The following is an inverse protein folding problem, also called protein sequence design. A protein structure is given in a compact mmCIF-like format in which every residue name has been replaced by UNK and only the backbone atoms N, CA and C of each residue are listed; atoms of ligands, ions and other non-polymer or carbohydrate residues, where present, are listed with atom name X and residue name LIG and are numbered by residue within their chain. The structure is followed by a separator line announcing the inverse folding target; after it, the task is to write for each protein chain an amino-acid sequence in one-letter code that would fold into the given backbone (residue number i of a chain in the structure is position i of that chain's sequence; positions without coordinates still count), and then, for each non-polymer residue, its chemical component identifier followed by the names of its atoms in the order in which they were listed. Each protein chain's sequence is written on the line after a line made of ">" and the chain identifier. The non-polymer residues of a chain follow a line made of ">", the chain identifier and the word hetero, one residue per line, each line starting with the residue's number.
data_IF_798898707476
#
_entry.id   IF_798898707476
#
_cell.length_a   1.000
_cell.length_b   1.000
_cell.length_c   1.000
_cell.angle_alpha   90.00
_cell.angle_beta   90.00
_cell.angle_gamma   90.00
#
_symmetry.space_group_name_H-M   'P 1'
#
loop_
_entity.id
_entity.type
_entity.pdbx_description
1 polymer ?
#
# COMPACT_ATOMS: atom_id res chain seq x y z
N UNK A 1 2.99 -12.84 31.68
CA UNK A 1 2.83 -11.12 31.01
C UNK A 1 1.98 -11.20 29.58
N UNK A 2 1.30 -10.53 29.23
CA UNK A 2 0.61 -10.41 28.20
C UNK A 2 -0.05 -8.98 27.47
N UNK A 3 0.56 -8.68 26.20
CA UNK A 3 0.33 -8.11 25.24
C UNK A 3 -0.36 -7.94 24.24
N UNK A 4 -1.59 -6.84 24.14
CA UNK A 4 -2.65 -6.83 23.69
C UNK A 4 -2.43 -6.13 21.84
N UNK A 5 -2.33 -6.47 21.00
CA UNK A 5 -1.74 -6.08 19.50
C UNK A 5 -2.82 -4.46 19.52
N UNK A 6 -1.84 -3.13 18.83
CA UNK A 6 -2.37 -2.12 18.67
C UNK A 6 -3.60 -2.25 17.80
N UNK A 7 -4.57 -1.82 17.82
CA UNK A 7 -5.77 -1.83 16.63
C UNK A 7 -5.11 -1.12 15.19
N UNK A 8 -4.86 -1.95 14.24
CA UNK A 8 -5.00 -1.69 13.15
C UNK A 8 -3.51 -2.18 12.67
N UNK A 9 -2.49 -2.99 13.88
CA UNK A 9 -1.09 -3.80 13.40
C UNK A 9 -1.69 -5.38 12.70
N UNK A 10 -0.51 -6.19 12.33
CA UNK A 10 -0.55 -6.90 12.15
C UNK A 10 0.77 -7.91 13.21
N UNK A 11 0.60 -8.91 13.83
CA UNK A 11 1.71 -9.63 14.36
C UNK A 11 2.54 -9.93 13.41
N UNK A 12 3.64 -9.99 13.68
CA UNK A 12 4.82 -10.90 12.95
C UNK A 12 5.48 -11.72 13.61
N UNK A 13 6.21 -11.32 14.70
CA UNK A 13 6.67 -12.07 16.12
C UNK A 13 7.23 -11.41 17.38
N UNK A 14 7.74 -12.17 18.08
CA UNK A 14 7.64 -12.44 19.51
C UNK A 14 9.08 -13.31 20.08
N UNK A 15 9.90 -12.19 20.73
CA UNK A 15 11.02 -13.03 21.27
C UNK A 15 10.49 -13.93 22.80
N UNK A 16 11.33 -14.77 22.96
CA UNK A 16 10.92 -15.91 24.44
C UNK A 16 9.44 -16.69 24.09
N UNK A 17 9.42 -17.06 22.95
CA UNK A 17 8.58 -18.00 22.89
C UNK A 17 7.48 -17.64 23.18
N UNK A 18 6.70 -16.12 22.77
CA UNK A 18 5.76 -15.53 23.11
C UNK A 18 4.17 -16.51 22.10
N UNK A 19 3.07 -16.43 22.53
CA UNK A 19 2.14 -16.84 21.77
C UNK A 19 1.09 -16.08 21.25
N UNK A 20 0.88 -15.92 20.28
CA UNK A 20 -0.18 -14.94 19.31
C UNK A 20 -1.33 -15.66 19.49
N UNK A 21 -2.43 -15.16 20.07
CA UNK A 21 -3.73 -15.83 20.13
C UNK A 21 -5.33 -14.51 20.37
N UNK A 22 -5.47 -14.66 19.68
CA UNK A 22 -6.84 -13.58 19.84
C UNK A 22 -6.94 -12.26 19.62
N UNK A 23 -5.49 -11.79 18.98
CA UNK A 23 -5.41 -10.40 19.23
C UNK A 23 -4.02 -10.21 20.06
N UNK A 24 -4.14 -10.95 21.47
CA UNK A 24 -3.10 -10.52 22.20
C UNK A 24 -1.30 -11.78 21.96
N UNK A 25 -0.43 -11.42 22.94
CA UNK A 25 0.67 -11.94 22.58
C UNK A 25 0.85 -12.43 23.99
N UNK A 26 1.47 -13.40 24.63
CA UNK A 26 1.71 -13.98 25.59
C UNK A 26 2.72 -14.63 26.04
N UNK A 27 3.46 -14.37 27.21
CA UNK A 27 4.64 -14.87 27.49
C UNK A 27 4.68 -15.38 29.00
N UNK A 28 5.19 -16.76 28.59
CA UNK A 28 4.79 -17.49 30.01
C UNK A 28 6.57 -17.82 30.99
N UNK A 29 6.78 -16.82 31.46
CA UNK A 29 7.98 -16.74 32.05
C UNK A 29 7.94 -17.56 33.68
N UNK A 30 8.97 -18.76 33.83
CA UNK A 30 9.06 -19.29 34.61
C UNK A 30 9.15 -18.61 36.18
N UNK A 31 10.11 -17.73 35.68
CA UNK A 31 10.79 -16.90 37.26
C UNK A 31 11.91 -15.71 36.95
N UNK A 32 11.62 -14.92 37.31
CA UNK A 32 12.51 -13.70 37.37
C UNK A 32 12.73 -13.82 38.81
N UNK A 33 14.38 -14.14 38.75
CA UNK A 33 15.28 -13.80 40.14
C UNK A 33 14.64 -12.49 40.71
N UNK A 34 14.94 -12.29 42.21
CA UNK A 34 14.96 -10.78 42.71
C UNK A 34 16.03 -9.98 42.29
N UNK A 35 15.85 -8.86 41.82
CA UNK A 35 16.53 -7.70 41.36
C UNK A 35 17.32 -7.85 39.35
N UNK A 36 16.47 -9.22 39.08
CA UNK A 36 16.79 -9.75 37.78
C UNK A 36 15.85 -8.66 36.95
N UNK A 37 15.92 -8.82 35.46
CA UNK A 37 15.04 -8.37 34.66
C UNK A 37 15.14 -9.49 33.33
N UNK A 38 13.25 -9.70 32.46
CA UNK A 38 13.57 -10.29 31.81
C UNK A 38 13.01 -9.06 29.96
N UNK A 39 13.78 -9.09 29.27
CA UNK A 39 13.95 -8.58 27.87
C UNK A 39 12.82 -8.87 27.10
N UNK A 40 11.30 -8.42 26.63
CA UNK A 40 10.71 -9.28 25.28
C UNK A 40 10.80 -8.34 24.40
N UNK A 41 10.88 -8.65 23.14
CA UNK A 41 10.42 -7.85 21.81
C UNK A 41 9.41 -8.21 20.86
N UNK A 42 8.76 -7.59 20.66
CA UNK A 42 7.34 -7.61 19.85
C UNK A 42 7.72 -7.10 18.75
N UNK A 43 7.43 -7.32 17.03
CA UNK A 43 7.58 -7.21 16.15
C UNK A 43 6.14 -7.06 15.83
N UNK A 44 5.93 -5.88 15.16
CA UNK A 44 4.73 -5.64 14.46
C UNK A 44 4.60 -5.39 12.76
N UNK A 45 3.60 -5.43 12.01
CA UNK A 45 3.87 -4.92 10.81
C UNK A 45 2.65 -4.15 10.88
N UNK A 46 2.80 -3.03 9.90
CA UNK A 46 1.75 -2.05 10.06
C UNK A 46 1.42 -2.13 8.43
N UNK A 47 -0.15 -2.66 8.44
CA UNK A 47 -1.12 -2.64 7.13
C UNK A 47 -0.65 -1.66 6.01
N UNK A 48 -0.58 -1.76 4.57
CA UNK A 48 -0.02 -1.13 3.75
C UNK A 48 -1.09 0.18 2.99
N UNK A 49 -2.40 0.02 4.09
CA UNK A 49 -3.56 0.91 3.48
C UNK A 49 -3.46 1.85 4.94
N UNK A 50 -2.67 1.67 5.86
CA UNK A 50 -3.03 2.51 7.02
C UNK A 50 -2.52 4.33 6.69
N UNK A 51 -3.57 5.05 7.17
CA UNK A 51 -3.54 6.43 7.03
C UNK A 51 -1.95 7.07 7.38
N UNK A 52 -1.46 7.81 6.82
CA UNK A 52 -0.18 8.52 7.81
C UNK A 52 -1.07 9.57 8.74
N UNK A 53 0.10 9.72 9.50
CA UNK A 53 -0.58 10.38 10.94
C UNK A 53 -1.24 9.51 11.87
N UNK A 54 -1.93 8.28 11.62
CA UNK A 54 -2.04 7.37 12.55
C UNK A 54 -1.39 7.12 13.85
N UNK A 55 -1.91 7.33 14.73
CA UNK A 55 -0.77 6.81 15.70
C UNK A 55 -1.03 5.36 16.66
N UNK A 56 -0.17 4.99 16.54
CA UNK A 56 0.07 2.99 17.22
C UNK A 56 0.67 3.39 18.81
N UNK A 57 -0.19 2.94 19.84
CA UNK A 57 0.08 2.81 20.85
C UNK A 57 -0.38 1.10 21.69
N UNK A 58 0.86 0.73 22.44
CA UNK A 58 1.30 -0.22 23.14
C UNK A 58 0.88 -0.09 24.41
N UNK A 59 0.14 -1.25 24.93
CA UNK A 59 0.44 -1.80 26.52
C UNK A 59 0.56 -2.68 26.82
N UNK A 60 1.52 -3.25 27.73
CA UNK A 60 1.93 -4.55 28.32
C UNK A 60 1.96 -4.68 29.09
N UNK A 61 1.38 -5.93 29.62
CA UNK A 61 0.70 -6.41 31.21
C UNK A 61 1.61 -6.99 31.78
N UNK A 62 2.41 -7.24 33.14
CA UNK A 62 2.77 -8.15 33.68
C UNK A 62 1.76 -8.68 34.90
N UNK A 63 1.84 -9.67 35.06
CA UNK A 63 0.73 -10.09 36.03
C UNK A 63 1.63 -11.46 36.54
N UNK A 64 1.47 -11.79 38.18
CA UNK A 64 2.10 -12.69 38.92
C UNK A 64 1.73 -12.83 40.14
N UNK A 65 1.29 -14.55 40.23
CA UNK A 65 0.57 -15.39 41.36
C UNK A 65 0.78 -14.63 43.02
N UNK A 66 2.50 -13.86 42.99
CA UNK A 66 3.24 -13.93 43.89
C UNK A 66 3.40 -12.31 44.31
N UNK A 67 2.50 -11.46 43.25
CA UNK A 67 2.36 -10.21 43.12
C UNK A 67 1.23 -9.60 44.00
N UNK A 68 0.78 -9.64 44.84
CA UNK A 68 -0.35 -8.87 45.32
C UNK A 68 -1.12 -7.83 45.07
N UNK A 69 -0.63 -6.97 44.52
CA UNK A 69 -0.26 -5.80 44.12
C UNK A 69 -0.55 -5.39 42.52
N UNK A 70 -0.36 -7.13 41.73
CA UNK A 70 -0.82 -6.98 40.52
C UNK A 70 -2.24 -7.42 39.60
N UNK A 71 -2.49 -7.21 38.67
CA UNK A 71 -1.51 -7.30 37.19
C UNK A 71 -1.01 -5.62 37.23
N UNK A 72 0.13 -5.39 36.64
CA UNK A 72 0.55 -4.11 36.05
C UNK A 72 0.67 -3.82 34.80
N UNK A 73 0.33 -2.64 34.25
CA UNK A 73 0.38 -1.68 33.12
C UNK A 73 1.70 -1.10 33.16
N UNK A 74 2.12 -0.89 31.72
CA UNK A 74 3.46 -0.03 31.77
C UNK A 74 2.44 1.64 31.60
N UNK A 75 3.01 2.65 31.96
CA UNK A 75 2.59 3.72 31.78
C UNK A 75 2.25 4.24 30.73
N UNK A 76 1.13 5.12 30.42
CA UNK A 76 1.49 5.52 28.86
C UNK A 76 1.95 6.41 28.84
N UNK A 77 2.83 6.65 27.90
CA UNK A 77 4.05 7.40 27.50
C UNK A 77 3.74 7.96 26.02
N UNK A 78 3.58 8.89 25.37
CA UNK A 78 3.73 9.68 24.44
C UNK A 78 4.88 10.08 23.26
N UNK A 79 6.19 9.80 24.11
CA UNK A 79 7.42 9.55 23.76
C UNK A 79 7.52 8.09 23.02
N UNK A 80 7.00 7.28 23.58
CA UNK A 80 6.76 5.57 23.05
C UNK A 80 5.45 5.19 21.84
N UNK A 81 4.68 6.31 21.30
CA UNK A 81 3.92 6.48 20.29
C UNK A 81 4.24 6.31 18.99
N UNK A 82 4.06 5.17 18.08
CA UNK A 82 4.21 5.49 17.03
C UNK A 82 3.38 6.33 15.71
N UNK A 83 4.19 6.92 14.94
CA UNK A 83 3.21 7.28 14.39
C UNK A 83 3.42 6.45 12.62
N UNK A 84 2.15 6.62 11.94
CA UNK A 84 2.66 6.15 10.85
C UNK A 84 2.91 7.04 9.69
N UNK A 85 3.55 6.57 8.58
CA UNK A 85 3.86 7.36 7.23
C UNK A 85 3.75 6.45 6.59
N UNK A 86 3.19 7.66 5.10
CA UNK A 86 3.07 6.65 3.87
C UNK A 86 3.96 6.70 3.25
N UNK A 87 4.52 5.83 2.00
CA UNK A 87 5.16 5.60 0.61
C UNK A 87 5.29 4.59 -0.43
N UNK A 88 4.21 5.54 -1.33
CA UNK A 88 3.92 4.69 -2.40
C UNK A 88 4.83 5.02 -3.60
N UNK A 89 4.89 4.13 -3.71
CA UNK A 89 6.06 4.36 -5.33
C UNK A 89 5.73 3.69 -6.68
N UNK A 90 4.65 4.66 -7.46
CA UNK A 90 4.37 4.84 -9.25
C UNK A 90 5.49 4.33 -9.96
N UNK A 91 5.66 3.27 -10.30
CA UNK A 91 5.95 3.15 -12.27
C UNK A 91 4.91 2.66 -12.86
N UNK A 92 5.43 3.54 -14.23
CA UNK A 92 4.13 3.13 -15.43
C UNK A 92 5.40 3.10 -16.92
N UNK A 93 4.91 1.62 -17.44
CA UNK A 93 5.61 1.92 -18.65
C UNK A 93 4.08 1.48 -20.36
N UNK A 94 4.80 2.14 -21.03
CA UNK A 94 3.74 2.01 -22.31
C UNK A 94 4.64 1.32 -23.40
N UNK A 95 3.46 0.44 -24.08
CA UNK A 95 4.54 -0.70 -24.82
C UNK A 95 2.97 -0.60 -25.79
N UNK A 96 3.75 -1.02 -27.12
CA UNK A 96 2.60 -1.72 -28.02
C UNK A 96 3.19 -2.85 -29.02
N UNK A 97 1.94 -4.21 -29.37
CA UNK A 97 2.45 -5.03 -30.02
C UNK A 97 2.65 -4.86 -31.21
N UNK A 98 2.28 -4.01 -31.97
CA UNK A 98 2.60 -3.65 -33.19
C UNK A 98 3.57 -2.05 -33.78
N UNK A 99 4.57 -2.42 -33.92
CA UNK A 99 5.74 -1.20 -34.69
C UNK A 99 5.05 -0.51 -35.40
N UNK A 100 5.11 -1.67 -36.28
CA UNK A 100 4.41 -0.73 -37.68
C UNK A 100 3.18 -0.84 -38.37
N UNK A 101 2.58 -0.17 -38.64
CA UNK A 101 0.95 0.35 -38.64
C UNK A 101 0.58 1.19 -40.10
N UNK A 102 -0.35 0.49 -40.99
CA UNK A 102 -0.55 1.35 -41.79
C UNK A 102 -1.73 2.53 -41.65
N UNK A 103 -1.82 3.55 -42.15
CA UNK A 103 -2.62 4.72 -42.38
C UNK A 103 -4.02 4.21 -42.31
N UNK A 104 -4.63 4.28 -41.26
CA UNK A 104 -5.98 3.91 -41.71
C UNK A 104 -6.31 3.05 -40.73
N UNK A 105 -5.78 2.05 -40.08
CA UNK A 105 -5.74 0.74 -38.98
C UNK A 105 -5.62 1.39 -37.80
N UNK A 106 -6.33 0.61 -36.95
CA UNK A 106 -6.05 0.31 -35.80
C UNK A 106 -5.05 -0.21 -35.28
N UNK A 107 -4.39 0.09 -33.57
CA UNK A 107 -3.48 -0.37 -32.95
C UNK A 107 -3.40 -0.27 -31.34
N UNK A 108 -2.93 -0.85 -30.38
CA UNK A 108 -3.26 -1.20 -28.89
C UNK A 108 -2.15 -0.81 -28.26
N UNK A 109 -2.03 0.30 -27.60
CA UNK A 109 -1.22 0.59 -26.09
C UNK A 109 -1.47 -0.73 -25.52
N UNK A 110 -0.79 -0.55 -24.55
CA UNK A 110 -1.10 -1.38 -22.92
C UNK A 110 -0.19 -0.39 -22.58
N UNK A 111 -0.69 0.06 -21.13
CA UNK A 111 0.11 1.26 -20.16
C UNK A 111 -0.21 0.09 -18.97
N UNK A 112 0.73 -0.31 -18.80
CA UNK A 112 0.94 -0.66 -17.12
C UNK A 112 1.18 -0.10 -16.13
N UNK A 113 0.63 0.34 -14.79
CA UNK A 113 1.45 0.97 -13.64
C UNK A 113 1.63 0.23 -12.36
N UNK A 114 2.68 0.04 -11.86
CA UNK A 114 2.57 -0.64 -10.55
C UNK A 114 3.25 0.59 -9.38
N UNK A 115 2.44 -0.46 -8.77
CA UNK A 115 3.01 0.22 -7.10
C UNK A 115 4.02 -0.37 -6.51
N UNK A 116 5.79 0.04 -6.72
CA UNK A 116 6.79 -0.58 -6.31
C UNK A 116 7.02 -0.53 -4.57
N UNK A 117 6.06 0.84 -4.25
CA UNK A 117 5.99 1.25 -2.63
C UNK A 117 5.41 0.14 -1.58
N UNK A 118 5.83 0.26 -0.51
CA UNK A 118 5.09 -0.56 0.55
C UNK A 118 3.87 0.09 1.40
N UNK A 119 3.90 1.05 0.99
CA UNK A 119 2.40 1.84 0.91
C UNK A 119 0.91 1.76 -0.36
N UNK A 120 0.13 1.53 0.14
CA UNK A 120 -1.06 1.22 -1.15
C UNK A 120 -1.04 3.16 -1.58
N UNK A 121 -1.07 3.10 -2.88
CA UNK A 121 -1.42 4.46 -3.51
C UNK A 121 -2.80 4.12 -3.88
N UNK A 122 -3.12 5.96 -3.40
CA UNK A 122 -4.64 6.59 -3.66
C UNK A 122 -4.50 7.20 -4.42
N UNK A 123 -5.91 7.39 -4.92
CA UNK A 123 -6.38 8.15 -6.02
C UNK A 123 -5.49 8.36 -6.95
N UNK A 124 -5.31 7.43 -7.75
CA UNK A 124 -4.11 6.85 -8.76
C UNK A 124 -5.12 7.58 -10.02
N UNK A 125 -4.58 8.29 -10.64
CA UNK A 125 -4.69 8.50 -12.01
C UNK A 125 -4.32 8.46 -13.37
N UNK A 126 -4.61 8.26 -14.15
CA UNK A 126 -3.65 7.86 -15.71
C UNK A 126 -3.73 8.86 -16.27
N UNK A 127 -3.32 9.62 -17.05
CA UNK A 127 -3.08 10.47 -18.43
C UNK A 127 -2.45 9.67 -19.30
N UNK A 128 -2.93 10.11 -20.93
CA UNK A 128 -2.21 9.74 -21.94
C UNK A 128 -2.67 10.72 -22.79
N UNK A 129 -1.96 11.90 -23.20
CA UNK A 129 -1.47 12.70 -24.29
C UNK A 129 -1.89 12.30 -25.85
N UNK A 130 -2.92 11.80 -26.70
CA UNK A 130 -2.75 11.05 -27.97
C UNK A 130 -2.00 11.99 -28.86
N UNK A 131 -0.60 11.68 -29.44
CA UNK A 131 0.17 12.33 -30.36
C UNK A 131 -0.61 13.24 -31.56
N UNK A 132 -0.44 14.16 -32.59
CA UNK A 132 -0.94 14.13 -33.60
C UNK A 132 -1.46 13.23 -34.63
N UNK A 133 -1.95 13.25 -35.43
CA UNK A 133 -2.08 11.82 -36.31
C UNK A 133 -2.93 10.88 -35.65
N UNK A 134 -3.04 10.42 -34.32
CA UNK A 134 -3.99 9.55 -33.93
C UNK A 134 -5.13 9.85 -33.63
N UNK A 135 -6.21 8.90 -33.82
CA UNK A 135 -7.37 9.15 -33.29
C UNK A 135 -7.71 8.17 -32.34
N UNK A 136 -8.47 8.59 -31.12
CA UNK A 136 -9.24 7.79 -30.03
C UNK A 136 -10.45 6.83 -30.46
N UNK A 137 -9.75 5.35 -30.32
CA UNK A 137 -10.82 4.43 -30.75
C UNK A 137 -11.77 4.17 -29.49
N UNK A 138 -11.06 3.52 -28.51
CA UNK A 138 -11.32 2.82 -27.16
C UNK A 138 -10.19 2.44 -26.00
N UNK A 139 -10.64 2.62 -24.58
CA UNK A 139 -10.04 2.32 -24.00
C UNK A 139 -10.75 1.13 -22.70
N UNK A 140 -10.34 1.00 -22.20
CA UNK A 140 -10.46 -0.19 -21.23
C UNK A 140 -10.63 0.47 -19.75
N UNK A 141 -11.14 -0.04 -18.68
CA UNK A 141 -11.27 0.42 -17.72
C UNK A 141 -11.88 1.37 -17.14
N UNK A 142 -13.02 2.23 -17.70
CA UNK A 142 -13.76 3.44 -17.87
C UNK A 142 -12.45 4.94 -18.48
N UNK A 143 -11.54 4.17 -18.95
CA UNK A 143 -10.76 5.65 -19.68
C UNK A 143 -11.76 6.07 -20.50
N UNK A 144 -11.87 7.12 -20.48
CA UNK A 144 -12.42 8.10 -21.67
C UNK A 144 -11.28 9.35 -22.25
N UNK A 145 -11.47 9.27 -23.06
CA UNK A 145 -11.06 11.16 -23.53
C UNK A 145 -11.47 12.24 -23.68
N UNK A 146 -10.63 12.89 -23.18
CA UNK A 146 -11.41 14.85 -23.31
C UNK A 146 -10.39 15.45 -23.70
N UNK A 147 -10.62 16.55 -24.74
CA UNK A 147 -9.31 16.88 -25.04
C UNK A 147 -8.43 16.61 -26.02
N UNK A 148 -8.06 15.53 -26.11
CA UNK A 148 -7.22 14.93 -26.98
C UNK A 148 -5.81 14.33 -25.64
N UNK A 149 -6.70 14.11 -24.29
CA UNK A 149 -6.27 13.54 -23.17
C UNK A 149 -7.17 12.15 -23.18
N UNK A 150 -6.60 10.80 -22.99
CA UNK A 150 -7.47 9.67 -22.58
C UNK A 150 -7.29 10.04 -20.84
N UNK A 151 -8.07 9.98 -20.20
CA UNK A 151 -7.83 9.63 -18.53
C UNK A 151 -8.81 8.09 -17.87
N UNK A 152 -7.78 7.71 -17.13
CA UNK A 152 -8.20 6.62 -16.42
C UNK A 152 -7.98 6.65 -14.55
N UNK A 153 -9.36 6.96 -14.01
CA UNK A 153 -9.50 6.68 -12.77
C UNK A 153 -9.01 5.27 -12.08
N UNK A 154 -8.17 4.94 -11.59
CA UNK A 154 -7.68 3.68 -11.24
C UNK A 154 -8.64 3.47 -9.92
N UNK A 155 -8.14 4.54 -8.88
CA UNK A 155 -8.90 4.81 -7.65
C UNK A 155 -7.25 4.10 -6.73
N UNK A 156 -7.18 3.06 -5.88
CA UNK A 156 -6.46 2.63 -5.04
C UNK A 156 -6.01 1.49 -6.03
N UNK A 157 -4.28 1.63 -5.70
CA UNK A 157 -3.41 0.55 -5.96
C UNK A 157 -2.63 0.33 -5.15
N UNK A 158 -3.12 -1.24 -4.49
CA UNK A 158 -2.04 -1.85 -3.32
C UNK A 158 -0.99 -1.99 -3.26
N UNK A 159 0.03 -1.86 -2.16
CA UNK A 159 1.54 -1.50 -2.21
C UNK A 159 1.87 -3.45 -3.28
N UNK A 160 2.75 -3.55 -4.06
CA UNK A 160 3.34 -4.33 -5.16
C UNK A 160 2.45 -5.01 -5.84
N UNK A 161 1.24 -4.11 -6.30
CA UNK A 161 0.26 -4.68 -6.67
C UNK A 161 0.26 -3.62 -8.49
N UNK A 162 0.33 -4.48 -9.32
CA UNK A 162 0.10 -3.57 -11.01
C UNK A 162 -1.21 -3.73 -11.55
N UNK A 163 -1.59 -2.36 -12.32
CA UNK A 163 -3.09 -2.60 -13.25
C UNK A 163 -2.27 -2.51 -14.69
N UNK A 164 -3.25 -3.25 -15.73
CA UNK A 164 -2.95 -2.94 -17.06
C UNK A 164 -3.90 -2.60 -17.53
N UNK A 165 -3.79 -0.74 -18.35
CA UNK A 165 -4.88 -0.42 -18.92
C UNK A 165 -4.63 -0.07 -20.86
N UNK A 166 -5.71 -1.19 -21.65
CA UNK A 166 -5.54 -0.43 -23.01
C UNK A 166 -6.09 0.25 -23.52
N UNK A 167 -5.52 0.69 -24.20
CA UNK A 167 -5.50 2.08 -25.25
C UNK A 167 -5.90 2.09 -26.87
N UNK A 168 -6.72 1.78 -27.58
CA UNK A 168 -6.81 1.55 -28.95
C UNK A 168 -6.83 2.73 -29.67
N UNK A 169 -6.25 2.52 -30.60
CA UNK A 169 -5.92 4.58 -31.08
C UNK A 169 -6.19 4.06 -32.76
N UNK A 170 -6.41 4.76 -33.75
CA UNK A 170 -6.36 4.70 -35.15
C UNK A 170 -5.21 5.82 -35.58
N UNK A 171 -4.30 4.91 -36.43
CA UNK A 171 -3.47 5.88 -37.30
C UNK A 171 -4.31 6.87 -38.38
N UNK A 172 -4.39 7.84 -38.35
CA UNK A 172 -4.98 8.99 -39.23
C UNK A 172 -5.26 9.19 -40.42
N UNK A 173 -5.58 9.24 -41.68
CA UNK A 173 -5.16 9.21 -43.32
C UNK A 173 -4.78 10.86 -42.89
N UNK A 174 -5.41 11.74 -42.17
CA UNK A 174 -5.30 13.15 -42.40
C UNK A 174 -4.70 14.02 -41.20
N UNK A 175 -3.42 14.87 -41.47
CA UNK A 175 -2.58 15.45 -40.46
C UNK A 175 -3.13 17.15 -40.78
N UNK A 176 -4.24 17.28 -41.68
CA UNK A 176 -4.58 18.36 -41.95
C UNK A 176 -5.81 18.87 -40.87
N UNK A 177 -5.69 18.88 -39.12
CA UNK A 177 -5.97 20.11 -38.57
C UNK A 177 -4.54 20.73 -37.44
N UNK A 178 -3.90 20.34 -37.44
CA UNK A 178 -2.86 21.40 -36.67
C UNK A 178 -2.58 22.98 -37.11
N UNK A 179 -3.25 23.53 -37.92
CA UNK A 179 -3.25 24.29 -38.42
C UNK A 179 -4.34 25.68 -38.68
N UNK A 180 -4.91 25.91 -37.87
CA UNK A 180 -5.49 27.14 -37.61
C UNK A 180 -5.51 28.08 -36.95
#
# INVERSE_FOLDING_TARGET
>A
MTDALPAGTVFESASMGGTFAAGTVSWNIAEIAAGGEATLTLVLGIPANTAAGTVIRNVAVANSADDPDGPKENAPDPDNDVTVDTAATLAIAKTTATPNVVVGETFTYTITVTNNGPSDAQQVVVTDALPAGVSFVSADNGGSLDNGVVSWTVGTLAAGASVNLSLEVRLAADLANARR
#
